data_IF_224534939055
#
_entry.id   IF_224534939055
#
_cell.length_a   1.000
_cell.length_b   1.000
_cell.length_c   1.000
_cell.angle_alpha   90.00
_cell.angle_beta   90.00
_cell.angle_gamma   90.00
#
_symmetry.space_group_name_H-M   'P 1'
#
loop_
_entity.id
_entity.type
_entity.pdbx_description
1 polymer ?
#
# COMPACT_ATOMS: atom_id res chain seq x y z
N UNK A 1 -6.63 -54.02 26.53
CA UNK A 1 -5.73 -52.91 25.69
C UNK A 1 -7.21 -52.46 24.75
N UNK A 2 -7.93 -51.47 25.32
CA UNK A 2 -9.01 -51.02 24.37
C UNK A 2 -8.44 -49.65 23.53
N UNK A 3 -8.37 -49.72 22.12
CA UNK A 3 -7.88 -48.69 21.26
C UNK A 3 -9.49 -47.81 21.41
N UNK A 4 -8.82 -46.70 21.65
CA UNK A 4 -10.09 -45.16 21.37
C UNK A 4 -9.86 -44.92 19.83
N UNK A 5 -10.52 -45.31 18.95
CA UNK A 5 -10.81 -44.65 17.45
C UNK A 5 -11.80 -43.51 17.58
N UNK A 6 -10.55 -41.74 17.75
CA UNK A 6 -11.50 -40.84 18.02
C UNK A 6 -11.78 -40.31 16.40
N UNK A 7 -12.93 -41.00 16.12
CA UNK A 7 -13.82 -39.85 15.23
C UNK A 7 -13.78 -38.80 14.84
N UNK A 8 -13.02 -37.72 13.40
CA UNK A 8 -12.88 -36.44 13.56
C UNK A 8 -14.71 -36.02 13.06
N UNK A 9 -15.33 -35.95 13.69
CA UNK A 9 -17.23 -35.59 12.44
C UNK A 9 -16.81 -34.15 12.18
N UNK A 10 -17.04 -34.30 10.66
CA UNK A 10 -16.37 -33.07 9.63
C UNK A 10 -18.26 -33.07 9.71
N UNK A 11 -18.39 -31.55 10.62
CA UNK A 11 -19.87 -31.29 10.29
C UNK A 11 -19.73 -30.01 8.71
N UNK A 12 -20.39 -31.50 7.59
CA UNK A 12 -21.04 -30.76 6.54
C UNK A 12 -22.10 -29.62 6.79
N UNK A 13 -21.65 -28.28 6.84
CA UNK A 13 -22.35 -27.31 6.76
C UNK A 13 -23.13 -27.24 5.36
N UNK A 14 -24.49 -26.82 5.43
CA UNK A 14 -25.20 -27.21 4.09
C UNK A 14 -24.67 -25.58 3.35
N UNK A 15 -23.62 -25.50 2.11
CA UNK A 15 -23.90 -24.54 1.04
C UNK A 15 -25.11 -24.65 0.40
N UNK A 16 -26.33 -23.49 0.97
CA UNK A 16 -27.28 -22.98 -0.11
C UNK A 16 -27.24 -22.25 -1.55
N UNK A 17 -27.32 -22.85 -1.99
CA UNK A 17 -27.30 -22.53 -3.49
C UNK A 17 -28.73 -21.36 -3.66
N UNK A 18 -28.69 -19.95 -3.54
CA UNK A 18 -29.94 -18.96 -3.92
C UNK A 18 -29.51 -18.71 -5.19
N UNK A 19 -30.93 -18.87 -5.42
CA UNK A 19 -31.04 -18.15 -7.46
C UNK A 19 -31.65 -16.72 -7.18
N UNK A 20 -31.20 -15.96 -6.74
CA UNK A 20 -31.27 -14.74 -6.09
C UNK A 20 -30.65 -14.19 -7.91
N UNK A 21 -30.43 -12.77 -8.18
CA UNK A 21 -29.42 -12.10 -8.91
C UNK A 21 -28.09 -11.76 -8.66
N UNK A 22 -27.32 -12.98 -9.17
CA UNK A 22 -26.12 -13.16 -8.86
C UNK A 22 -25.10 -11.42 -8.76
N UNK A 23 -24.33 -11.33 -8.04
CA UNK A 23 -23.57 -10.29 -7.84
C UNK A 23 -22.62 -10.27 -9.17
N UNK A 24 -22.50 -9.39 -10.06
CA UNK A 24 -21.55 -9.35 -11.28
C UNK A 24 -20.82 -8.36 -11.22
N UNK A 25 -19.04 -9.29 -11.07
CA UNK A 25 -17.75 -8.29 -11.28
C UNK A 25 -17.74 -7.13 -12.06
N UNK A 26 -17.47 -6.13 -11.55
CA UNK A 26 -17.28 -4.98 -12.47
C UNK A 26 -16.98 -4.72 -13.50
N UNK A 27 -17.00 -4.55 -14.95
CA UNK A 27 -15.82 -3.89 -15.85
C UNK A 27 -15.36 -2.74 -15.28
N UNK A 28 -13.69 -3.32 -15.29
CA UNK A 28 -12.91 -2.14 -14.82
C UNK A 28 -11.70 -1.88 -15.93
N UNK A 29 -11.37 -0.58 -16.35
CA UNK A 29 -10.30 -0.19 -17.64
C UNK A 29 -9.70 0.64 -16.85
N UNK A 30 -8.64 0.41 -16.90
CA UNK A 30 -7.58 1.14 -16.87
C UNK A 30 -7.35 2.39 -17.64
N UNK A 31 -6.95 3.55 -17.52
CA UNK A 31 -7.11 4.49 -18.14
C UNK A 31 -5.49 4.00 -18.94
N UNK A 32 -5.41 4.73 -20.30
CA UNK A 32 -4.45 4.42 -21.09
C UNK A 32 -3.65 5.08 -21.11
N UNK A 33 -2.88 5.68 -19.84
CA UNK A 33 -1.79 6.14 -19.88
C UNK A 33 -0.65 5.00 -19.74
N UNK A 34 0.12 4.66 -20.75
CA UNK A 34 0.94 3.23 -20.88
C UNK A 34 2.09 3.57 -20.46
N UNK A 35 2.22 2.71 -19.29
CA UNK A 35 3.91 2.23 -19.57
C UNK A 35 3.42 0.87 -20.29
N UNK A 36 3.83 0.93 -21.94
CA UNK A 36 4.12 0.64 -23.04
C UNK A 36 3.39 -0.60 -23.25
N UNK A 37 3.17 -1.68 -22.04
CA UNK A 37 2.32 -2.92 -22.48
C UNK A 37 1.37 -3.55 -21.26
N UNK A 38 1.12 -2.45 -20.29
CA UNK A 38 0.03 -3.02 -19.40
C UNK A 38 -1.25 -3.46 -20.07
N UNK A 39 -1.55 -4.97 -20.02
CA UNK A 39 -2.85 -5.63 -20.05
C UNK A 39 -3.55 -5.69 -18.74
N UNK A 40 -4.43 -4.32 -18.89
CA UNK A 40 -5.39 -4.78 -17.97
C UNK A 40 -5.84 -6.43 -17.31
N UNK A 41 -5.82 -6.87 -16.17
CA UNK A 41 -6.47 -7.85 -15.80
C UNK A 41 -7.89 -7.61 -16.31
N UNK A 42 -8.05 -8.65 -17.30
CA UNK A 42 -9.51 -8.43 -18.64
C UNK A 42 -10.83 -9.29 -17.16
N UNK A 43 -11.72 -8.51 -16.13
CA UNK A 43 -12.39 -8.96 -15.50
C UNK A 43 -13.09 -10.22 -16.27
N UNK A 44 -13.26 -11.11 -15.47
CA UNK A 44 -13.45 -12.39 -15.80
C UNK A 44 -14.48 -12.61 -16.56
N UNK A 45 -14.29 -12.88 -18.08
CA UNK A 45 -15.30 -12.73 -18.76
C UNK A 45 -16.37 -14.28 -18.52
N UNK A 46 -16.47 -15.36 -17.80
CA UNK A 46 -17.65 -16.01 -17.81
C UNK A 46 -17.32 -16.60 -16.59
N UNK A 47 -18.57 -15.74 -15.50
CA UNK A 47 -19.07 -16.13 -14.52
C UNK A 47 -20.18 -17.19 -14.54
N UNK A 48 -19.87 -18.52 -14.04
CA UNK A 48 -20.52 -19.80 -13.52
C UNK A 48 -21.63 -18.88 -12.95
N UNK A 49 -23.01 -19.90 -12.92
CA UNK A 49 -23.86 -19.04 -12.57
C UNK A 49 -23.82 -20.01 -11.01
N UNK A 50 -22.84 -20.01 -10.25
CA UNK A 50 -22.51 -21.08 -9.21
C UNK A 50 -22.14 -19.78 -8.00
N UNK A 51 -23.32 -19.55 -7.28
CA UNK A 51 -23.03 -18.48 -5.94
C UNK A 51 -23.30 -19.08 -4.67
N UNK A 52 -21.49 -19.08 -4.21
CA UNK A 52 -21.75 -19.22 -2.55
C UNK A 52 -21.77 -18.56 -1.45
N UNK A 53 -22.99 -18.45 -1.01
CA UNK A 53 -23.65 -17.38 -0.44
C UNK A 53 -23.13 -17.51 1.00
N UNK A 54 -22.21 -16.66 1.58
CA UNK A 54 -21.77 -16.85 3.41
C UNK A 54 -22.58 -16.20 3.86
N UNK A 55 -23.60 -16.78 5.39
CA UNK A 55 -24.02 -16.02 6.26
C UNK A 55 -23.67 -15.24 7.04
N UNK A 56 -24.28 -14.22 7.30
CA UNK A 56 -23.72 -13.36 8.57
C UNK A 56 -23.73 -13.97 9.75
N UNK A 57 -22.34 -13.67 10.44
CA UNK A 57 -21.58 -14.43 11.37
C UNK A 57 -21.03 -13.51 12.57
N UNK A 58 -21.20 -13.13 13.68
CA UNK A 58 -21.01 -12.01 14.53
C UNK A 58 -19.87 -12.66 15.77
N UNK A 59 -19.44 -13.79 15.47
CA UNK A 59 -18.86 -14.85 16.14
C UNK A 59 -17.41 -14.92 15.39
N UNK A 60 -17.69 -15.62 13.87
CA UNK A 60 -16.58 -16.30 13.25
C UNK A 60 -17.03 -16.10 12.21
N UNK A 61 -16.71 -15.68 11.06
CA UNK A 61 -17.22 -15.86 9.09
C UNK A 61 -16.33 -16.42 8.98
N UNK A 62 -14.98 -16.60 9.06
CA UNK A 62 -13.61 -17.21 8.46
C UNK A 62 -14.11 -18.52 8.17
N UNK A 63 -14.30 -19.42 8.76
CA UNK A 63 -14.87 -21.23 8.44
C UNK A 63 -15.86 -21.08 7.28
N UNK A 64 -16.84 -19.93 7.01
CA UNK A 64 -17.54 -19.48 6.36
C UNK A 64 -17.31 -19.26 4.98
N UNK A 65 -16.31 -18.61 4.87
CA UNK A 65 -15.95 -17.92 3.93
C UNK A 65 -14.66 -19.10 3.35
N UNK A 66 -14.11 -19.62 4.23
CA UNK A 66 -13.06 -20.28 3.35
C UNK A 66 -13.92 -21.76 2.97
N UNK A 67 -14.50 -22.29 3.21
CA UNK A 67 -15.80 -23.04 2.64
C UNK A 67 -16.97 -22.64 1.14
N UNK A 68 -16.83 -21.52 1.42
CA UNK A 68 -17.08 -20.95 -0.02
C UNK A 68 -16.03 -20.50 -0.91
N UNK A 69 -15.25 -20.08 -0.57
CA UNK A 69 -13.93 -20.26 -1.18
C UNK A 69 -13.83 -21.40 -2.24
N UNK A 70 -13.84 -22.67 -1.54
CA UNK A 70 -12.95 -23.44 -1.83
C UNK A 70 -14.60 -24.39 -3.25
N UNK A 71 -15.74 -24.18 -2.02
CA UNK A 71 -16.88 -24.82 -3.26
C UNK A 71 -17.08 -24.09 -4.57
N UNK A 72 -16.62 -22.62 -4.67
CA UNK A 72 -16.94 -21.33 -5.92
C UNK A 72 -15.67 -21.26 -6.69
N UNK A 73 -14.54 -22.03 -6.30
CA UNK A 73 -13.16 -21.95 -6.79
C UNK A 73 -13.37 -22.29 -8.10
N UNK A 74 -12.66 -22.31 -9.66
CA UNK A 74 -12.74 -22.54 -10.55
C UNK A 74 -13.99 -22.01 -11.08
N UNK A 75 -14.91 -20.90 -11.07
CA UNK A 75 -15.73 -20.80 -11.78
C UNK A 75 -16.77 -19.70 -10.66
N UNK A 76 -16.99 -19.85 -9.87
CA UNK A 76 -18.08 -19.26 -9.42
C UNK A 76 -17.66 -17.72 -8.49
N UNK A 77 -19.03 -18.03 -7.91
CA UNK A 77 -18.72 -16.45 -6.78
C UNK A 77 -18.94 -16.70 -5.33
N UNK A 78 -17.79 -16.41 -4.37
CA UNK A 78 -18.21 -16.16 -3.40
C UNK A 78 -18.97 -14.61 -2.24
N UNK A 79 -19.66 -14.87 -2.05
CA UNK A 79 -20.96 -13.51 -1.96
C UNK A 79 -20.89 -13.63 -0.16
N UNK A 80 -20.76 -12.48 0.09
CA UNK A 80 -21.24 -11.95 1.14
C UNK A 80 -22.05 -11.20 1.65
N UNK A 81 -23.13 -11.25 1.53
CA UNK A 81 -24.55 -10.49 1.01
C UNK A 81 -23.93 -9.08 2.57
N UNK A 82 -25.58 -8.26 2.62
CA UNK A 82 -25.80 -6.83 3.26
C UNK A 82 -25.66 -8.14 5.13
N UNK A 83 -24.93 -7.78 5.93
CA UNK A 83 -24.98 -8.32 7.27
C UNK A 83 -23.55 -7.90 8.06
N UNK A 84 -23.22 -7.96 9.11
CA UNK A 84 -22.07 -8.22 9.91
C UNK A 84 -21.28 -9.64 9.72
N UNK A 85 -20.09 -9.39 9.76
CA UNK A 85 -19.05 -10.92 9.68
C UNK A 85 -18.07 -10.16 10.32
N UNK A 86 -17.70 -10.89 11.42
CA UNK A 86 -16.73 -10.96 12.06
C UNK A 86 -15.90 -12.02 11.91
N UNK A 87 -14.70 -11.68 11.82
CA UNK A 87 -13.53 -12.84 11.25
C UNK A 87 -12.35 -12.92 12.58
N UNK A 88 -12.78 -14.19 12.71
CA UNK A 88 -11.46 -14.45 14.31
C UNK A 88 -10.87 -15.74 13.97
N UNK A 89 -10.61 -16.46 12.54
CA UNK A 89 -9.64 -17.24 12.02
C UNK A 89 -8.77 -16.26 11.06
N UNK A 90 -7.67 -16.81 11.03
CA UNK A 90 -6.80 -16.07 9.86
C UNK A 90 -6.98 -17.17 8.64
N UNK A 91 -6.82 -16.22 7.45
CA UNK A 91 -7.66 -17.07 6.13
C UNK A 91 -6.73 -17.09 4.81
N UNK A 92 -5.78 -17.87 4.85
CA UNK A 92 -5.26 -18.45 3.85
C UNK A 92 -6.35 -18.65 2.39
N UNK A 93 -5.96 -17.65 1.17
CA UNK A 93 -6.91 -17.59 0.28
C UNK A 93 -6.27 -17.88 -1.00
N UNK A 94 -4.95 -18.31 -0.89
CA UNK A 94 -3.60 -18.09 -1.63
C UNK A 94 -3.98 -19.25 -2.91
N UNK A 95 -4.77 -20.05 -2.57
CA UNK A 95 -6.24 -21.30 -3.40
C UNK A 95 -6.66 -20.79 -4.82
N UNK A 96 -6.73 -19.22 -5.04
CA UNK A 96 -8.10 -18.99 -5.41
C UNK A 96 -7.49 -19.16 -7.03
N UNK A 97 -8.70 -19.53 -8.10
CA UNK A 97 -8.44 -19.43 -9.29
C UNK A 97 -9.82 -19.37 -10.47
N UNK A 98 -9.63 -18.10 -11.16
CA UNK A 98 -10.69 -17.95 -11.65
C UNK A 98 -12.47 -17.63 -10.75
N UNK A 99 -12.15 -16.86 -9.94
CA UNK A 99 -13.31 -16.61 -9.09
C UNK A 99 -13.15 -15.60 -8.31
N UNK A 100 -14.71 -14.82 -8.04
CA UNK A 100 -14.85 -13.65 -7.73
C UNK A 100 -15.10 -13.65 -6.23
N UNK A 101 -15.09 -12.35 -5.77
CA UNK A 101 -15.72 -12.03 -3.98
C UNK A 101 -16.49 -11.08 -4.08
N UNK A 102 -17.79 -11.02 -3.80
CA UNK A 102 -18.42 -10.04 -3.96
C UNK A 102 -19.07 -9.64 -2.20
N UNK A 103 -18.26 -8.95 -1.92
CA UNK A 103 -18.88 -8.41 -0.75
C UNK A 103 -19.57 -7.06 -0.43
N UNK A 104 -20.50 -6.95 0.32
CA UNK A 104 -21.82 -5.84 0.25
C UNK A 104 -22.19 -5.81 1.61
N UNK A 105 -21.12 -7.27 2.46
CA UNK A 105 -21.33 -6.87 3.88
C UNK A 105 -20.35 -5.90 4.53
N UNK A 106 -20.78 -6.12 6.05
CA UNK A 106 -19.81 -5.12 6.89
C UNK A 106 -18.68 -6.47 7.40
N UNK A 107 -17.36 -6.48 7.07
CA UNK A 107 -16.43 -7.38 7.40
C UNK A 107 -16.03 -6.56 8.76
N UNK A 108 -15.02 -7.17 9.96
CA UNK A 108 -14.58 -6.74 11.11
C UNK A 108 -13.77 -7.90 11.45
N UNK A 109 -12.71 -7.44 12.18
CA UNK A 109 -12.19 -8.46 12.91
C UNK A 109 -11.86 -8.59 13.94
N UNK A 110 -12.28 -9.68 14.65
CA UNK A 110 -11.70 -10.10 16.28
C UNK A 110 -10.63 -9.17 16.87
N UNK A 111 -11.40 -7.97 17.88
CA UNK A 111 -10.54 -7.39 19.01
C UNK A 111 -9.85 -8.34 19.75
N UNK A 112 -8.52 -9.03 19.67
CA UNK A 112 -7.91 -9.87 20.60
C UNK A 112 -6.18 -10.18 20.19
N UNK A 113 -6.01 -9.34 20.53
CA UNK A 113 -3.95 -9.13 20.18
C UNK A 113 -3.96 -10.57 20.65
N UNK A 114 -3.80 -11.38 21.22
CA UNK A 114 -3.04 -12.62 21.75
C UNK A 114 -3.45 -13.42 20.27
N UNK A 115 -4.79 -13.69 19.54
CA UNK A 115 -5.22 -14.45 19.01
C UNK A 115 -4.71 -14.11 17.42
N UNK A 116 -4.54 -12.73 17.13
CA UNK A 116 -3.62 -11.88 16.43
C UNK A 116 -2.15 -12.15 16.33
N UNK A 117 -1.63 -12.00 17.70
CA UNK A 117 0.21 -12.29 17.41
C UNK A 117 0.51 -13.54 17.33
N UNK A 118 -0.29 -14.39 17.14
CA UNK A 118 0.07 -15.98 16.81
C UNK A 118 -0.79 -16.64 15.44
N UNK A 119 -1.82 -15.97 14.90
CA UNK A 119 -2.25 -16.67 13.90
C UNK A 119 -2.11 -15.45 12.65
N UNK A 120 -1.89 -14.29 12.70
CA UNK A 120 -1.44 -13.15 12.00
C UNK A 120 -0.21 -14.16 10.70
N UNK A 121 -0.53 -13.52 9.20
CA UNK A 121 0.37 -14.20 8.22
C UNK A 121 1.60 -13.16 8.69
N UNK A 122 2.81 -13.75 8.71
CA UNK A 122 3.79 -12.94 9.57
C UNK A 122 4.68 -12.91 8.19
N UNK A 123 5.59 -11.62 8.21
CA UNK A 123 6.65 -11.48 6.68
C UNK A 123 7.75 -10.74 7.70
N UNK A 124 8.68 -11.29 7.12
CA UNK A 124 10.27 -11.03 7.91
C UNK A 124 10.54 -9.18 7.00
N UNK A 125 9.48 -8.87 6.04
CA UNK A 125 10.00 -7.53 5.65
C UNK A 125 9.25 -6.38 6.46
N UNK A 126 9.73 -5.33 7.18
CA UNK A 126 9.41 -4.39 8.04
C UNK A 126 8.09 -5.10 9.11
N UNK A 127 8.60 -6.42 9.66
CA UNK A 127 7.33 -6.73 10.66
C UNK A 127 5.70 -7.08 10.55
N UNK A 128 5.89 -6.61 8.91
CA UNK A 128 4.42 -6.79 8.24
C UNK A 128 3.58 -8.24 8.14
N UNK A 129 2.19 -7.90 9.00
CA UNK A 129 1.31 -8.93 8.76
C UNK A 129 0.03 -8.74 8.94
N UNK A 130 -0.76 -9.93 8.38
CA UNK A 130 -2.19 -9.79 7.52
C UNK A 130 -3.33 -10.68 8.32
N UNK A 131 -4.50 -10.09 8.63
CA UNK A 131 -5.59 -10.53 8.80
C UNK A 131 -5.97 -11.76 7.80
N UNK A 132 -5.99 -11.49 6.79
CA UNK A 132 -5.88 -12.97 6.00
C UNK A 132 -5.02 -12.41 4.26
N UNK A 133 -4.99 -13.73 3.43
CA UNK A 133 -3.94 -13.49 2.23
C UNK A 133 -5.06 -14.02 1.09
N UNK A 134 -4.61 -12.99 -0.09
CA UNK A 134 -5.41 -13.30 -1.29
C UNK A 134 -4.10 -13.91 -2.06
N UNK A 135 -4.71 -14.61 -2.73
CA UNK A 135 -3.82 -15.27 -4.07
C UNK A 135 -4.20 -16.24 -5.38
N UNK A 136 -3.19 -16.55 -5.73
CA UNK A 136 -3.79 -17.54 -7.03
C UNK A 136 -3.96 -16.78 -8.30
N UNK A 137 -5.08 -16.95 -9.08
CA UNK A 137 -5.10 -16.69 -10.54
C UNK A 137 -6.45 -16.30 -11.24
N UNK A 138 -6.52 -14.86 -11.77
CA UNK A 138 -7.82 -14.61 -12.37
C UNK A 138 -8.89 -14.63 -11.09
N UNK A 139 -8.56 -13.64 -10.08
CA UNK A 139 -9.46 -13.06 -9.19
C UNK A 139 -10.09 -11.97 -9.04
N UNK A 140 -11.50 -11.32 -9.03
CA UNK A 140 -11.77 -10.41 -8.69
C UNK A 140 -12.94 -10.19 -7.27
N UNK A 141 -12.29 -8.90 -6.32
CA UNK A 141 -12.53 -8.78 -5.08
C UNK A 141 -13.35 -7.61 -5.47
N UNK A 142 -14.54 -7.26 -4.91
CA UNK A 142 -15.42 -6.26 -5.41
C UNK A 142 -16.61 -5.97 -4.35
N UNK A 143 -16.78 -4.60 -4.15
CA UNK A 143 -17.96 -4.25 -2.92
C UNK A 143 -18.88 -3.45 -3.61
N UNK A 144 -19.28 -3.00 -4.62
CA UNK A 144 -19.82 -2.36 -5.86
C UNK A 144 -20.43 -0.88 -4.84
N UNK A 145 -19.33 -0.14 -4.15
CA UNK A 145 -19.63 0.92 -3.19
C UNK A 145 -20.73 0.25 -1.91
N UNK A 146 -21.00 -0.68 -1.57
CA UNK A 146 -21.69 -1.14 -0.60
C UNK A 146 -20.61 -1.88 0.73
N UNK A 147 -19.19 -2.86 -0.03
CA UNK A 147 -18.96 -3.82 1.23
C UNK A 147 -17.83 -2.73 1.75
N UNK A 148 -17.82 -2.97 3.53
CA UNK A 148 -17.22 -2.35 4.29
C UNK A 148 -16.02 -3.25 5.01
N UNK A 149 -14.94 -3.03 5.18
CA UNK A 149 -13.88 -3.81 5.81
C UNK A 149 -12.99 -3.00 6.75
N UNK A 150 -13.58 -3.25 8.21
CA UNK A 150 -13.52 -2.18 9.14
C UNK A 150 -12.29 -2.96 10.19
N UNK A 151 -11.23 -2.66 10.77
CA UNK A 151 -9.73 -3.03 11.03
C UNK A 151 -10.14 -2.59 12.70
N UNK A 152 -11.12 -2.08 13.09
CA UNK A 152 -11.53 -1.11 14.33
C UNK A 152 -9.97 -0.39 15.12
N UNK A 153 -9.14 0.07 14.10
CA UNK A 153 -8.12 0.66 14.37
C UNK A 153 -7.74 1.19 16.01
N UNK A 154 -8.63 1.84 16.38
CA UNK A 154 -8.26 2.55 17.80
C UNK A 154 -8.47 1.29 18.78
N UNK A 155 -9.03 0.51 18.61
CA UNK A 155 -8.42 -0.82 20.03
C UNK A 155 -6.95 -1.27 19.60
N UNK A 156 -6.18 -1.11 18.85
CA UNK A 156 -4.87 -1.31 17.89
C UNK A 156 -3.73 -0.25 18.57
N UNK A 157 -3.96 0.82 18.01
CA UNK A 157 -3.55 1.89 18.24
C UNK A 157 -3.60 2.36 20.08
N UNK A 158 -4.41 2.13 20.45
CA UNK A 158 -4.28 2.28 21.58
C UNK A 158 -3.55 1.11 22.81
N UNK A 159 -3.48 -0.19 22.42
CA UNK A 159 -2.62 -1.39 23.02
C UNK A 159 -1.12 -0.89 22.00
N UNK A 160 -0.98 -0.29 21.00
CA UNK A 160 0.39 -0.21 20.52
C UNK A 160 0.83 1.27 21.45
N UNK A 161 -0.21 2.39 21.78
CA UNK A 161 0.45 3.90 22.53
C UNK A 161 1.26 3.10 24.17
N UNK A 162 0.50 1.97 24.47
CA UNK A 162 1.14 1.19 26.10
C UNK A 162 2.07 0.36 25.48
N UNK A 163 2.01 -0.03 24.60
CA UNK A 163 3.24 -1.75 24.15
C UNK A 163 3.48 -1.20 22.38
N UNK A 164 4.70 -0.90 22.02
CA UNK A 164 5.00 -0.55 20.50
C UNK A 164 5.59 -2.10 20.23
N UNK A 165 5.53 -2.95 20.84
CA UNK A 165 5.44 -4.73 20.40
C UNK A 165 4.33 -5.17 19.90
N UNK A 166 3.16 -4.52 20.11
CA UNK A 166 2.05 -5.07 19.74
C UNK A 166 1.98 -5.19 18.01
N UNK A 167 1.89 -6.98 17.82
CA UNK A 167 1.48 -7.04 16.67
C UNK A 167 -0.13 -6.05 15.47
N UNK A 168 -0.03 -5.72 14.79
CA UNK A 168 -1.14 -5.35 14.27
C UNK A 168 -1.08 -5.71 12.59
N UNK A 169 -2.02 -6.25 12.23
CA UNK A 169 -2.21 -6.75 10.91
C UNK A 169 -2.72 -5.79 10.19
N UNK A 170 -1.98 -5.74 8.93
CA UNK A 170 -2.81 -4.96 7.67
C UNK A 170 -4.25 -5.99 7.73
N UNK A 171 -4.99 -4.90 6.69
CA UNK A 171 -6.77 -4.94 6.78
C UNK A 171 -6.71 -5.81 5.92
N UNK A 172 -5.97 -5.75 4.56
CA UNK A 172 -6.14 -6.93 3.22
C UNK A 172 -4.87 -6.64 2.66
N UNK A 173 -4.11 -8.24 2.48
CA UNK A 173 -3.00 -8.82 2.08
C UNK A 173 -3.35 -9.68 0.93
N UNK A 174 -2.38 -8.98 -0.04
CA UNK A 174 -2.01 -10.04 -1.71
C UNK A 174 -0.96 -10.79 -1.35
N UNK A 175 -0.74 -12.13 -1.56
CA UNK A 175 0.16 -12.96 -1.51
C UNK A 175 0.40 -13.61 -2.90
N UNK A 176 1.45 -14.02 -4.01
CA UNK A 176 1.13 -14.11 -4.80
C UNK A 176 -0.51 -14.41 -5.80
N UNK A 177 -0.80 -13.09 -5.96
CA UNK A 177 -1.82 -13.10 -6.64
C UNK A 177 -2.04 -12.44 -8.07
N UNK A 178 -2.39 -13.29 -9.07
CA UNK A 178 -1.96 -13.20 -10.38
C UNK A 178 -3.50 -12.36 -11.49
N UNK A 179 -3.56 -11.31 -12.43
CA UNK A 179 -4.45 -11.32 -12.82
C UNK A 179 -5.98 -10.73 -12.66
N UNK A 180 -5.33 -9.78 -11.49
CA UNK A 180 -6.93 -10.05 -10.62
C UNK A 180 -7.55 -8.21 -10.24
N UNK A 181 -8.50 -8.43 -10.06
CA UNK A 181 -9.53 -6.59 -9.60
C UNK A 181 -9.67 -6.50 -8.80
N UNK A 182 -9.49 -5.38 -7.79
CA UNK A 182 -9.95 -5.19 -6.33
C UNK A 182 -10.83 -3.65 -6.76
N UNK A 183 -11.94 -3.57 -6.54
CA UNK A 183 -12.14 -2.36 -6.32
C UNK A 183 -13.38 -2.24 -5.73
N UNK A 184 -14.56 -1.01 -5.70
CA UNK A 184 -15.50 -0.42 -4.97
C UNK A 184 -15.74 -0.94 -3.60
N UNK A 185 -14.52 -0.98 -3.23
CA UNK A 185 -14.64 -1.50 -1.35
C UNK A 185 -14.60 0.02 -0.16
N UNK A 186 -15.36 0.00 0.72
CA UNK A 186 -14.64 1.09 1.85
C UNK A 186 -13.74 0.22 2.74
N UNK A 187 -12.63 0.87 3.06
CA UNK A 187 -11.98 0.27 4.27
C UNK A 187 -11.82 1.50 5.14
N UNK A 188 -11.90 1.22 6.22
CA UNK A 188 -11.98 1.92 7.59
C UNK A 188 -10.74 1.51 8.41
N UNK A 189 -10.18 2.19 9.08
CA UNK A 189 -9.57 2.11 10.42
C UNK A 189 -8.69 0.95 10.47
N UNK A 190 -7.80 1.03 10.07
CA UNK A 190 -6.76 -0.08 9.43
C UNK A 190 -5.83 -0.22 10.91
N UNK A 191 -5.48 -1.44 11.73
CA UNK A 191 -4.98 -1.02 12.52
C UNK A 191 -3.49 -0.98 12.47
N UNK A 192 -2.55 -1.05 11.25
CA UNK A 192 -1.89 -0.96 10.65
C UNK A 192 -1.95 -0.23 9.06
N UNK A 193 -0.95 -0.63 8.11
CA UNK A 193 -0.73 -0.54 7.02
C UNK A 193 -2.58 -0.91 6.32
N UNK A 194 -3.39 -0.27 5.55
CA UNK A 194 -4.48 -1.19 4.68
C UNK A 194 -4.42 -1.83 3.92
N UNK A 195 -3.40 -1.80 3.24
CA UNK A 195 -2.90 -2.85 2.02
C UNK A 195 -1.63 -3.22 2.24
N UNK A 196 -1.58 -4.66 1.96
CA UNK A 196 -0.42 -5.28 1.52
C UNK A 196 -0.37 -5.71 0.15
N UNK A 197 0.13 -5.20 -1.05
CA UNK A 197 0.34 -6.16 -1.94
C UNK A 197 1.60 -7.11 -2.60
N UNK A 198 1.66 -8.26 -2.19
CA UNK A 198 3.03 -8.98 -1.99
C UNK A 198 3.25 -10.00 -2.93
N UNK A 199 4.21 -9.99 -3.64
CA UNK A 199 4.94 -11.27 -4.46
C UNK A 199 3.63 -11.48 -5.86
N UNK A 200 3.30 -10.59 -6.32
CA UNK A 200 1.61 -10.23 -7.01
C UNK A 200 2.04 -9.15 -7.90
N UNK A 201 0.96 -9.57 -9.61
CA UNK A 201 1.54 -9.06 -10.74
C UNK A 201 0.43 -9.17 -11.56
N UNK A 202 -0.37 -8.47 -12.33
CA UNK A 202 -0.86 -7.82 -13.57
C UNK A 202 -2.57 -7.52 -12.09
N UNK A 203 -2.32 -6.45 -11.01
CA UNK A 203 -3.85 -6.41 -10.70
C UNK A 203 -3.98 -4.73 -11.09
N UNK A 204 -5.32 -4.43 -11.21
CA UNK A 204 -5.72 -3.34 -11.25
C UNK A 204 -6.94 -3.43 -9.94
N UNK A 205 -6.96 -1.96 -9.56
CA UNK A 205 -7.13 -1.82 -8.24
C UNK A 205 -8.42 0.45 -8.61
N UNK A 206 -8.98 -0.07 -8.50
CA UNK A 206 -10.32 1.09 -8.61
C UNK A 206 -11.21 1.42 -7.83
N UNK A 207 -11.28 2.49 -7.55
CA UNK A 207 -12.71 3.09 -6.84
C UNK A 207 -12.53 2.41 -5.53
N UNK A 208 -11.92 2.87 -4.58
CA UNK A 208 -11.28 2.37 -3.03
C UNK A 208 -11.86 3.79 -2.20
N UNK A 209 -12.55 3.19 -1.43
CA UNK A 209 -12.38 4.65 -0.39
C UNK A 209 -12.02 4.20 0.96
N UNK A 210 -10.96 4.74 0.99
CA UNK A 210 -10.17 4.24 2.83
C UNK A 210 -10.12 5.89 3.49
N UNK A 211 -10.52 5.71 4.98
CA UNK A 211 -10.82 6.36 5.78
C UNK A 211 -10.24 6.01 7.34
N UNK A 212 -9.61 6.70 7.85
CA UNK A 212 -8.47 6.63 9.46
C UNK A 212 -9.51 7.38 9.92
N UNK A 213 -9.81 7.36 11.05
CA UNK A 213 -10.45 8.59 12.09
C UNK A 213 -9.72 8.07 13.78
N UNK A 214 -9.16 8.92 13.94
CA UNK A 214 -8.92 8.08 15.96
C UNK A 214 -9.34 9.10 16.49
N UNK A 215 -10.11 8.54 17.31
CA UNK A 215 -10.44 8.76 18.66
C UNK A 215 -10.41 9.37 19.84
N UNK A 216 -8.60 9.06 20.23
CA UNK A 216 -7.99 9.25 21.38
C UNK A 216 -6.62 9.94 20.79
N UNK A 217 -6.89 11.13 21.15
CA UNK A 217 -5.83 11.90 21.12
C UNK A 217 -4.19 11.23 21.24
N UNK A 218 -4.19 10.54 22.61
CA UNK A 218 -2.91 10.33 23.48
C UNK A 218 -2.75 8.80 22.75
N UNK A 219 -3.64 8.28 21.71
CA UNK A 219 -3.34 6.92 20.94
C UNK A 219 -3.61 7.21 19.44
N UNK A 220 -2.97 8.07 18.92
CA UNK A 220 -3.44 8.33 17.75
C UNK A 220 -3.26 7.30 16.41
N UNK A 221 -3.79 7.40 15.04
CA UNK A 221 -3.74 6.65 14.49
C UNK A 221 -2.32 6.60 13.65
N UNK A 222 -1.59 5.38 13.59
CA UNK A 222 0.03 5.66 12.86
C UNK A 222 0.33 4.00 12.06
N UNK A 223 0.76 4.68 11.17
CA UNK A 223 1.26 3.74 10.23
C UNK A 223 0.21 2.71 9.37
N UNK A 224 -0.87 4.08 8.73
CA UNK A 224 -2.04 3.85 8.45
C UNK A 224 -1.80 3.74 6.89
N UNK A 225 -0.55 3.49 6.18
CA UNK A 225 -0.32 3.40 4.80
C UNK A 225 -1.52 3.04 3.84
N UNK A 226 -2.02 3.79 2.77
CA UNK A 226 -2.78 3.14 2.21
C UNK A 226 -2.67 1.95 1.11
N UNK A 227 -1.73 2.08 0.06
CA UNK A 227 -1.15 0.97 -0.34
C UNK A 227 0.74 0.60 -0.47
N UNK A 228 0.58 -1.26 0.20
CA UNK A 228 2.35 -1.13 0.11
C UNK A 228 2.28 -2.30 -0.65
N UNK A 229 3.16 -1.69 -1.89
CA UNK A 229 3.69 -2.86 -3.02
C UNK A 229 5.09 -3.21 -2.91
N UNK A 230 4.70 -4.71 -2.79
CA UNK A 230 6.35 -5.26 -2.39
C UNK A 230 6.65 -6.48 -2.51
N UNK A 231 7.59 -6.56 -3.68
CA UNK A 231 8.11 -7.55 -4.83
C UNK A 231 6.61 -7.76 -5.55
N UNK A 232 6.31 -7.65 -6.37
CA UNK A 232 5.45 -6.62 -7.08
C UNK A 232 5.31 -6.13 -8.39
N UNK A 233 4.80 -6.07 -9.87
CA UNK A 233 4.59 -5.85 -10.74
C UNK A 233 2.93 -5.26 -11.30
N UNK A 234 3.75 -4.82 -12.69
CA UNK A 234 2.61 -4.65 -13.53
C UNK A 234 0.97 -4.02 -12.81
N UNK A 235 1.21 -2.98 -11.66
CA UNK A 235 0.24 -3.08 -10.47
C UNK A 235 -0.29 -1.41 -11.35
N UNK A 236 -2.34 -1.32 -11.27
CA UNK A 236 -2.43 -0.40 -11.76
C UNK A 236 -3.35 0.16 -10.55
N UNK A 237 -3.55 0.91 -9.38
CA UNK A 237 -4.56 2.26 -8.65
C UNK A 237 -4.85 2.90 -8.84
N UNK A 238 -5.92 3.01 -9.44
CA UNK A 238 -6.70 4.33 -9.55
C UNK A 238 -7.67 5.04 -9.13
N UNK A 239 -8.50 6.12 -9.39
CA UNK A 239 -9.96 6.73 -9.20
C UNK A 239 -10.27 6.15 -7.15
N UNK A 240 -9.44 6.74 -6.30
CA UNK A 240 -9.59 6.44 -4.88
C UNK A 240 -9.40 7.39 -4.33
N UNK A 241 -9.93 7.39 -3.43
CA UNK A 241 -9.62 8.22 -2.03
C UNK A 241 -9.32 7.57 -0.43
N UNK A 242 -8.14 8.44 -0.12
CA UNK A 242 -7.43 7.89 0.79
C UNK A 242 -7.17 9.11 1.83
N UNK A 243 -7.90 8.86 2.83
CA UNK A 243 -7.58 9.68 4.44
C UNK A 243 -7.11 8.90 5.82
N UNK A 244 -5.71 9.11 5.17
CA UNK A 244 -5.02 8.39 6.62
C UNK A 244 -3.52 9.12 7.22
N UNK A 245 -2.79 8.25 7.47
CA UNK A 245 -1.68 9.24 8.54
C UNK A 245 -0.29 8.58 8.16
N UNK A 246 -0.09 8.11 7.28
CA UNK A 246 0.87 7.84 6.83
C UNK A 246 1.62 7.56 5.22
N UNK A 247 2.41 6.76 4.21
CA UNK A 247 2.56 7.12 3.08
C UNK A 247 0.71 6.55 2.11
N UNK A 248 0.42 7.61 1.37
CA UNK A 248 -0.50 7.22 0.44
C UNK A 248 -0.75 6.05 -0.18
N UNK A 249 0.56 5.63 -1.31
CA UNK A 249 1.11 4.70 -1.62
C UNK A 249 2.46 4.60 -1.55
N UNK A 250 2.99 3.68 -0.92
CA UNK A 250 4.59 3.07 -1.21
C UNK A 250 4.83 2.31 -1.99
N UNK A 251 6.36 2.23 -2.38
CA UNK A 251 6.23 1.38 -3.48
C UNK A 251 7.66 0.59 -2.76
N UNK A 252 7.64 -0.50 -2.12
CA UNK A 252 8.38 -1.12 -0.76
C UNK A 252 9.69 -1.81 -2.10
N UNK A 253 10.36 -2.72 -1.55
CA UNK A 253 11.73 -3.45 -2.66
C UNK A 253 10.96 -4.10 -3.37
N UNK A 254 11.56 -3.97 -4.90
CA UNK A 254 11.51 -5.22 -5.80
C UNK A 254 9.88 -4.87 -6.40
N UNK A 255 9.54 -3.33 -6.15
CA UNK A 255 8.41 -2.82 -7.00
C UNK A 255 8.62 -2.21 -8.51
N UNK A 256 8.22 -2.85 -9.57
CA UNK A 256 8.40 -2.18 -11.18
C UNK A 256 7.06 -2.39 -11.66
N UNK A 257 7.53 -1.12 -12.67
CA UNK A 257 5.56 -1.71 -13.68
C UNK A 257 4.49 -0.76 -13.53
N UNK A 258 4.75 0.09 -12.66
CA UNK A 258 3.53 0.64 -11.84
C UNK A 258 2.70 1.79 -12.34
N UNK A 259 1.76 2.20 -12.24
CA UNK A 259 1.03 3.37 -12.25
C UNK A 259 0.39 3.68 -11.41
N UNK A 260 0.50 4.68 -10.70
CA UNK A 260 -0.51 5.27 -10.02
C UNK A 260 -0.83 6.71 -10.41
N UNK A 261 -2.36 6.34 -10.36
CA UNK A 261 -3.21 7.82 -10.90
C UNK A 261 -4.98 8.14 -10.27
N UNK A 262 -5.17 9.21 -10.73
CA UNK A 262 -6.50 10.14 -10.42
C UNK A 262 -6.84 9.64 -8.63
N UNK A 263 -5.74 10.11 -7.87
CA UNK A 263 -5.69 9.60 -6.16
C UNK A 263 -6.15 10.85 -5.77
N UNK A 264 -7.37 10.68 -4.85
CA UNK A 264 -7.40 12.00 -3.27
C UNK A 264 -6.72 11.46 -2.19
N UNK A 265 -5.41 12.04 -2.05
CA UNK A 265 -4.98 11.66 -0.53
C UNK A 265 -4.74 12.65 0.35
N UNK A 266 -5.20 12.39 1.70
CA UNK A 266 -5.58 13.71 2.95
C UNK A 266 -4.90 13.14 3.72
N UNK A 267 -3.97 13.82 4.68
CA UNK A 267 -3.09 13.63 6.45
C UNK A 267 -2.29 12.75 5.90
N UNK A 268 -1.40 12.43 4.65
CA UNK A 268 -0.18 11.69 3.89
C UNK A 268 1.09 12.14 4.34
N UNK A 269 1.78 10.94 4.07
CA UNK A 269 2.96 11.60 4.09
C UNK A 269 3.59 11.06 2.21
N UNK A 270 2.56 10.95 1.61
CA UNK A 270 3.09 11.15 0.10
C UNK A 270 2.59 9.92 -0.77
N UNK A 271 3.20 10.38 -1.84
CA UNK A 271 3.36 8.88 -2.94
C UNK A 271 4.86 8.48 -2.72
N UNK A 272 5.45 7.67 -2.23
CA UNK A 272 6.55 7.28 -1.51
C UNK A 272 7.47 6.50 -2.56
N UNK A 273 8.48 6.30 -2.36
CA UNK A 273 9.27 5.20 -3.15
C UNK A 273 9.94 5.06 -1.61
N UNK A 274 10.11 3.36 -1.26
CA UNK A 274 10.84 3.26 0.03
C UNK A 274 9.72 3.03 1.15
N UNK A 275 10.84 2.99 2.39
CA UNK A 275 11.73 2.88 2.61
C UNK A 275 12.27 1.94 1.43
N UNK A 276 14.00 1.94 0.95
CA UNK A 276 14.78 1.03 0.66
C UNK A 276 16.18 1.07 0.83
N UNK A 277 17.06 -0.08 0.66
CA UNK A 277 18.18 -0.38 0.96
C UNK A 277 18.32 0.09 3.12
N UNK A 278 17.76 -0.89 3.37
CA UNK A 278 17.24 -0.97 4.57
C UNK A 278 18.33 -1.93 5.56
N UNK A 279 18.12 -3.00 5.31
CA UNK A 279 18.54 -4.28 4.91
C UNK A 279 20.51 -4.43 4.34
N UNK A 280 21.63 -4.44 5.20
CA UNK A 280 22.82 -4.54 4.67
C UNK A 280 22.92 -5.83 3.65
N UNK A 281 23.13 -5.51 2.55
CA UNK A 281 23.28 -7.09 1.40
C UNK A 281 22.34 -7.59 1.07
N UNK A 282 21.34 -6.83 1.40
CA UNK A 282 19.86 -6.71 0.38
C UNK A 282 20.07 -6.10 -1.26
N UNK A 283 19.38 -6.25 -1.84
CA UNK A 283 19.19 -5.48 -3.45
C UNK A 283 17.85 -5.29 -3.35
N UNK A 284 17.46 -3.50 -3.27
CA UNK A 284 16.24 -2.96 -3.89
C UNK A 284 16.21 -2.47 -5.18
N UNK A 285 15.24 -2.72 -5.60
CA UNK A 285 14.93 -2.30 -7.05
C UNK A 285 13.33 -1.82 -7.03
N UNK A 286 13.64 -0.66 -7.62
CA UNK A 286 12.25 0.52 -7.67
C UNK A 286 12.50 1.17 -9.18
N UNK A 287 11.85 0.44 -10.07
CA UNK A 287 11.72 0.68 -11.38
C UNK A 287 10.34 0.77 -12.19
N UNK A 288 10.18 2.01 -13.47
CA UNK A 288 9.33 2.03 -14.33
C UNK A 288 8.08 2.47 -13.33
N UNK A 289 8.30 3.72 -12.96
CA UNK A 289 6.98 3.95 -12.23
C UNK A 289 6.24 5.86 -12.72
N UNK A 290 5.27 5.37 -13.23
CA UNK A 290 4.19 6.50 -13.91
C UNK A 290 2.90 6.81 -12.91
N UNK A 291 3.37 8.16 -11.86
CA UNK A 291 2.40 8.98 -10.82
C UNK A 291 2.06 10.07 -11.90
N UNK A 292 0.62 10.15 -11.85
CA UNK A 292 -0.10 11.02 -12.55
C UNK A 292 -1.74 11.47 -11.89
N UNK A 293 -2.22 12.49 -11.80
CA UNK A 293 -3.13 13.08 -11.33
C UNK A 293 -3.36 12.81 -10.03
N UNK A 294 -2.64 13.16 -9.21
CA UNK A 294 -2.67 13.29 -7.75
C UNK A 294 -3.38 14.28 -6.83
N UNK A 295 -4.46 14.50 -5.56
CA UNK A 295 -4.57 15.50 -5.27
C UNK A 295 -4.28 15.08 -3.80
N UNK A 296 -3.42 16.19 -2.94
CA UNK A 296 -3.12 15.77 -1.70
C UNK A 296 -2.65 16.85 -0.67
N UNK A 297 -3.82 16.44 0.12
CA UNK A 297 -4.36 17.62 1.53
C UNK A 297 -3.54 17.30 2.50
N UNK A 298 -3.06 18.68 3.54
CA UNK A 298 -2.97 18.37 5.02
C UNK A 298 -1.89 17.15 4.64
N UNK A 299 -0.73 16.87 3.66
CA UNK A 299 0.16 15.85 3.76
C UNK A 299 1.64 16.05 4.01
N UNK A 300 2.31 15.28 4.68
CA UNK A 300 4.17 15.77 4.93
C UNK A 300 4.74 16.03 3.95
N UNK A 301 4.65 15.31 2.92
CA UNK A 301 4.70 15.69 1.56
C UNK A 301 3.97 15.03 0.13
N UNK A 302 4.28 15.57 -0.96
CA UNK A 302 3.27 14.94 -1.87
C UNK A 302 4.21 13.94 -3.02
N UNK A 303 5.20 14.07 -3.28
CA UNK A 303 5.99 12.96 -4.11
C UNK A 303 6.89 12.53 -3.08
N UNK A 304 7.80 11.63 -2.79
CA UNK A 304 8.94 11.45 -2.08
C UNK A 304 9.93 10.20 -2.30
N UNK A 305 11.07 10.09 -1.60
CA UNK A 305 11.51 8.99 -2.15
C UNK A 305 12.58 9.05 -0.65
N UNK A 306 12.46 7.97 -0.17
CA UNK A 306 13.18 7.45 0.92
C UNK A 306 14.44 6.32 1.03
N UNK A 307 15.43 6.49 0.97
CA UNK A 307 16.48 5.35 0.63
C UNK A 307 17.41 6.14 2.30
N UNK A 308 18.18 4.62 2.38
CA UNK A 308 18.81 4.69 3.66
C UNK A 308 20.36 5.01 3.30
N UNK A 309 21.02 5.35 4.16
CA UNK A 309 22.58 5.97 4.16
C UNK A 309 23.26 4.39 3.75
N UNK A 310 24.73 4.52 3.51
CA UNK A 310 25.67 3.22 3.69
C UNK A 310 25.68 3.21 4.90
N UNK A 311 26.76 2.39 5.60
CA UNK A 311 26.89 1.85 7.04
C UNK A 311 28.52 1.76 6.86
N UNK A 312 29.66 1.99 8.10
CA UNK A 312 30.63 1.90 8.64
C UNK A 312 31.24 0.24 7.32
N UNK A 313 32.29 0.36 7.32
CA UNK A 313 32.69 -0.88 6.64
C UNK A 313 32.91 -1.91 7.27
N UNK A 314 33.06 -2.13 8.82
CA UNK A 314 33.27 -2.89 10.01
C UNK A 314 31.89 -3.17 10.24
N UNK A 315 30.55 -2.28 9.84
CA UNK A 315 29.50 -2.97 10.14
C UNK A 315 28.87 -4.44 9.97
N UNK A 316 28.23 -5.53 10.06
CA UNK A 316 27.73 -6.85 9.70
C UNK A 316 26.36 -6.60 10.15
N UNK A 317 25.47 -7.15 8.99
CA UNK A 317 24.20 -7.69 9.29
C UNK A 317 23.03 -5.99 9.80
N UNK A 318 23.39 -4.90 9.24
CA UNK A 318 22.69 -3.51 9.65
C UNK A 318 21.57 -3.93 9.03
N UNK A 319 20.09 -3.45 9.66
CA UNK A 319 19.03 -3.34 9.36
C UNK A 319 18.23 -1.51 9.58
N UNK A 320 19.49 -0.80 9.45
CA UNK A 320 19.44 0.29 9.34
C UNK A 320 20.34 1.12 8.30
N UNK A 321 20.51 0.75 7.25
CA UNK A 321 21.36 1.25 5.76
C UNK A 321 22.02 0.09 5.61
N UNK A 322 22.61 0.37 4.50
CA UNK A 322 23.58 -0.39 3.79
C UNK A 322 23.43 -1.60 2.59
N UNK A 323 22.16 -1.29 2.51
CA UNK A 323 21.36 -2.24 0.83
C UNK A 323 21.89 -1.50 0.40
N UNK A 324 21.62 -2.43 -1.18
CA UNK A 324 21.98 -2.11 -2.75
C UNK A 324 20.78 -1.85 -3.53
N UNK A 325 20.91 -1.65 -4.59
CA UNK A 325 20.11 -1.30 -5.27
C UNK A 325 19.69 -0.30 -6.03
N UNK A 326 18.76 0.36 -6.74
CA UNK A 326 18.00 1.37 -7.79
C UNK A 326 16.55 1.75 -7.46
N UNK A 327 16.70 3.39 -7.38
CA UNK A 327 15.14 3.82 -7.97
C UNK A 327 15.45 4.07 -9.41
N UNK A 328 14.84 3.92 -10.45
CA UNK A 328 15.04 4.36 -11.95
C UNK A 328 13.95 4.42 -12.61
N UNK A 329 13.43 5.54 -13.41
CA UNK A 329 12.87 5.57 -14.25
C UNK A 329 11.27 5.51 -14.11
N UNK A 330 11.54 6.71 -13.13
CA UNK A 330 10.23 7.25 -12.57
C UNK A 330 9.83 8.81 -12.88
N UNK A 331 8.73 8.67 -12.64
CA UNK A 331 7.74 10.16 -13.53
C UNK A 331 6.89 10.29 -12.59
N UNK A 332 6.82 11.51 -11.98
CA UNK A 332 5.62 12.03 -11.16
C UNK A 332 4.96 13.23 -11.79
N UNK A 333 3.83 13.34 -12.36
CA UNK A 333 3.02 14.17 -13.50
C UNK A 333 2.01 14.49 -13.13
N UNK A 334 1.48 15.95 -12.91
CA UNK A 334 0.60 16.64 -12.58
C UNK A 334 -0.13 16.95 -11.36
N UNK A 335 0.54 16.83 -10.12
CA UNK A 335 0.86 16.94 -8.98
C UNK A 335 0.03 18.08 -7.87
N UNK A 336 -1.10 17.67 -7.72
CA UNK A 336 -1.67 19.00 -6.94
C UNK A 336 -1.36 18.92 -6.02
N UNK A 337 -1.17 20.26 -5.03
CA UNK A 337 -0.91 20.38 -3.58
C UNK A 337 -1.79 21.37 -2.98
N UNK A 338 -2.56 20.70 -1.93
CA UNK A 338 -3.24 21.58 -0.98
C UNK A 338 -2.49 21.87 0.84
N UNK A 339 -1.86 23.02 0.99
CA UNK A 339 -1.48 22.70 2.46
C UNK A 339 -0.30 21.63 3.12
N UNK A 340 0.48 21.03 1.88
CA UNK A 340 1.18 20.38 2.47
C UNK A 340 2.69 20.47 3.12
N UNK A 341 3.45 19.86 3.70
CA UNK A 341 4.60 20.34 4.37
C UNK A 341 5.35 21.01 3.05
N UNK A 342 5.94 19.76 1.98
CA UNK A 342 7.19 20.08 1.20
C UNK A 342 6.46 19.00 -0.64
N UNK A 343 6.25 19.38 -1.00
CA UNK A 343 5.87 19.12 -2.70
C UNK A 343 6.92 17.95 -2.69
N UNK A 344 7.86 17.65 -2.86
CA UNK A 344 8.82 16.68 -3.51
C UNK A 344 9.77 16.58 -2.20
N UNK A 345 10.38 15.44 -1.87
CA UNK A 345 11.22 15.37 -0.77
C UNK A 345 12.00 13.63 -0.92
N UNK A 346 13.16 14.08 -1.66
CA UNK A 346 14.47 13.19 -1.64
C UNK A 346 15.40 13.09 -1.03
N UNK A 347 15.40 12.10 -0.13
CA UNK A 347 16.22 11.86 0.55
C UNK A 347 17.15 10.42 0.54
N UNK A 348 18.58 10.06 0.16
CA UNK A 348 19.26 8.96 0.60
C UNK A 348 19.78 9.09 2.07
N UNK A 349 19.63 9.73 3.41
CA UNK A 349 19.79 9.89 4.81
C UNK A 349 18.66 9.78 5.11
N UNK A 350 17.59 8.66 4.93
CA UNK A 350 16.46 8.59 5.53
C UNK A 350 16.87 7.48 7.08
N UNK A 351 16.55 8.08 7.54
CA UNK A 351 16.49 7.97 9.09
C UNK A 351 18.22 8.33 9.90
N UNK A 352 18.64 9.23 8.82
CA UNK A 352 20.21 9.48 9.26
C UNK A 352 20.00 10.51 10.70
N UNK A 353 20.35 10.74 11.75
CA UNK A 353 20.40 11.67 12.93
C UNK A 353 21.48 13.01 12.28
N UNK A 354 22.38 12.79 11.20
CA UNK A 354 23.04 13.99 10.87
C UNK A 354 23.52 13.65 9.55
N UNK A 355 23.66 15.04 8.65
CA UNK A 355 24.31 14.63 7.29
C UNK A 355 25.90 14.39 7.23
N UNK A 356 26.55 14.74 8.07
CA UNK A 356 27.83 14.83 8.31
C UNK A 356 28.16 12.68 8.00
N UNK A 357 27.42 11.97 8.75
CA UNK A 357 27.77 10.42 8.73
C UNK A 357 26.98 10.18 7.58
N UNK A 358 25.77 10.72 6.89
CA UNK A 358 25.28 10.20 5.89
C UNK A 358 26.72 10.28 4.61
N UNK A 359 26.82 11.30 4.71
CA UNK A 359 28.07 11.87 3.48
C UNK A 359 29.56 11.10 3.62
N UNK A 360 29.98 10.64 5.03
CA UNK A 360 30.67 9.84 5.08
C UNK A 360 30.32 8.15 4.51
N UNK A 361 29.44 7.79 4.75
CA UNK A 361 29.06 6.88 4.29
C UNK A 361 28.12 6.89 3.15
N UNK A 362 27.96 7.19 2.07
CA UNK A 362 27.05 7.01 0.84
C UNK A 362 26.62 5.97 1.03
N UNK A 363 25.27 5.87 0.54
CA UNK A 363 24.53 4.82 -0.04
C UNK A 363 24.84 4.12 -1.46
N UNK A 364 24.76 3.14 -1.01
CA UNK A 364 25.15 1.98 -2.48
C UNK A 364 23.86 1.78 -3.44
N UNK A 365 22.44 2.37 -2.98
CA UNK A 365 21.36 2.33 -3.99
C UNK A 365 21.84 3.40 -4.75
N UNK A 366 21.57 3.59 -6.26
CA UNK A 366 21.54 4.91 -6.88
C UNK A 366 19.99 5.30 -7.09
N UNK A 367 20.10 6.58 -7.42
CA UNK A 367 18.48 7.11 -7.86
C UNK A 367 18.86 7.37 -8.83
N UNK A 368 18.24 7.52 -10.47
CA UNK A 368 18.59 7.66 -11.16
C UNK A 368 17.23 8.03 -12.79
N UNK A 369 16.95 8.83 -13.17
CA UNK A 369 15.82 9.09 -14.69
C UNK A 369 14.59 9.25 -13.60
N UNK A 370 14.36 10.33 -12.96
CA UNK A 370 13.49 10.86 -11.71
C UNK A 370 13.05 11.74 -12.56
N UNK A 371 11.54 11.97 -12.99
CA UNK A 371 11.06 13.09 -13.24
C UNK A 371 10.17 13.37 -12.38
N UNK A 372 10.43 15.02 -11.96
CA UNK A 372 9.16 15.27 -11.52
C UNK A 372 8.68 17.08 -12.15
N UNK A 373 7.56 16.86 -12.54
CA UNK A 373 6.89 17.30 -13.72
C UNK A 373 5.09 17.97 -13.31
N UNK A 374 5.33 19.96 -13.55
CA UNK A 374 3.70 20.24 -13.32
C UNK A 374 3.42 20.15 -12.13
N UNK A 375 4.06 20.28 -10.90
CA UNK A 375 3.84 20.20 -9.39
C UNK A 375 3.00 22.37 -9.18
N UNK A 376 1.80 22.28 -8.78
CA UNK A 376 1.32 23.25 -8.51
C UNK A 376 0.69 23.04 -6.83
N UNK A 377 -0.28 24.47 -6.71
CA UNK A 377 -0.54 24.75 -4.90
C UNK A 377 0.19 25.39 -4.27
N UNK A 378 -0.44 25.18 -3.09
CA UNK A 378 0.54 25.67 -1.73
C UNK A 378 0.96 24.29 -0.77
N UNK A 379 2.08 25.41 0.29
CA UNK A 379 2.07 24.57 0.87
C UNK A 379 1.93 24.99 2.65
N UNK A 380 2.33 24.42 3.51
CA UNK A 380 2.20 24.51 4.72
C UNK A 380 3.64 25.84 5.28
N UNK A 381 2.68 25.94 6.73
CA UNK A 381 3.72 27.26 7.41
C UNK A 381 4.89 26.37 7.88
N UNK A 382 5.23 24.98 8.14
CA UNK A 382 6.57 24.53 8.66
C UNK A 382 7.48 24.72 7.81
N UNK A 383 8.04 24.43 6.98
CA UNK A 383 9.17 24.87 6.08
C UNK A 383 9.11 26.11 5.32
N UNK A 384 8.13 26.76 5.35
CA UNK A 384 8.12 28.11 4.50
C UNK A 384 9.16 28.76 4.89
N UNK A 385 10.12 29.54 3.40
CA UNK A 385 9.56 29.42 2.32
C UNK A 385 9.45 27.87 1.02
N UNK A 386 10.05 26.90 1.98
CA UNK A 386 10.72 25.87 1.66
C UNK A 386 9.60 25.03 1.31
N UNK A 387 9.68 24.75 0.09
CA UNK A 387 8.66 23.52 -0.68
C UNK A 387 9.12 22.03 -0.90
N UNK A 388 10.30 22.00 -0.61
CA UNK A 388 11.11 20.59 -1.05
C UNK A 388 12.20 20.57 -0.46
N UNK A 389 12.56 19.11 -1.00
CA UNK A 389 14.24 18.54 -0.37
C UNK A 389 14.92 17.74 -1.37
N UNK A 390 16.10 18.14 -1.97
CA UNK A 390 16.48 16.69 -2.77
C UNK A 390 17.79 16.72 -2.43
N UNK A 391 18.51 15.71 -1.33
CA UNK A 391 19.14 15.26 -0.46
C UNK A 391 20.06 13.83 -0.94
N UNK A 392 20.87 13.89 -1.62
CA UNK A 392 21.73 12.79 -1.73
C UNK A 392 22.98 12.31 -0.99
N UNK A 393 23.54 11.20 -0.66
CA UNK A 393 24.29 11.14 -0.32
C UNK A 393 25.93 11.07 -0.44
N UNK A 394 25.90 10.90 -2.30
CA UNK A 394 27.02 11.79 -2.68
C UNK A 394 26.34 11.90 -4.19
N UNK A 395 27.43 13.20 -5.30
CA UNK A 395 26.68 13.45 -6.31
C UNK A 395 26.87 12.34 -7.11
N UNK A 396 27.75 11.23 -6.79
CA UNK A 396 27.98 9.96 -7.38
C UNK A 396 26.87 8.35 -7.89
N UNK A 397 25.74 8.80 -6.96
CA UNK A 397 24.69 7.89 -6.57
C UNK A 397 23.36 8.59 -6.66
N UNK A 398 23.23 9.99 -7.39
CA UNK A 398 22.27 10.60 -8.09
C UNK A 398 22.35 11.07 -8.69
N UNK A 399 21.55 10.65 -10.65
CA UNK A 399 22.04 10.94 -11.57
C UNK A 399 20.38 10.95 -12.58
N UNK A 400 20.37 12.86 -13.05
CA UNK A 400 19.35 12.77 -13.99
C UNK A 400 17.83 12.72 -13.52
N UNK A 401 18.15 13.60 -12.16
CA UNK A 401 16.59 14.13 -11.66
C UNK A 401 16.60 15.39 -12.07
N UNK A 402 14.96 15.29 -12.66
CA UNK A 402 14.73 16.53 -13.33
C UNK A 402 13.53 17.10 -12.93
N UNK A 403 13.42 18.41 -12.17
CA UNK A 403 12.71 19.01 -11.62
C UNK A 403 11.67 20.46 -12.42
N UNK A 404 10.66 20.27 -13.05
CA UNK A 404 10.38 21.45 -14.18
C UNK A 404 8.30 21.74 -13.99
N UNK A 405 8.59 23.00 -14.15
CA UNK A 405 6.82 23.22 -14.36
C UNK A 405 6.44 23.39 -12.23
N UNK A 406 7.53 23.90 -11.62
CA UNK A 406 6.94 23.82 -10.18
C UNK A 406 6.21 25.16 -9.84
N UNK A 407 5.00 25.35 -9.80
CA UNK A 407 3.76 26.15 -9.83
C UNK A 407 3.58 26.30 -8.13
N UNK A 408 3.90 26.12 -7.78
CA UNK A 408 3.70 25.93 -5.74
C UNK A 408 4.23 27.64 -5.07
N UNK A 409 3.19 27.48 -4.25
CA UNK A 409 3.18 29.09 -3.35
C UNK A 409 3.01 28.62 -1.91
N UNK A 410 4.59 29.07 -1.35
CA UNK A 410 4.62 29.08 -0.06
C UNK A 410 3.71 30.35 0.75
N UNK A 411 2.92 29.92 1.63
CA UNK A 411 2.30 30.41 2.61
C UNK A 411 2.68 32.22 3.07
N UNK A 412 4.14 32.43 3.19
CA UNK A 412 4.87 33.98 3.16
C UNK A 412 4.42 34.65 1.68
N UNK A 413 4.34 34.49 0.55
CA UNK A 413 4.09 34.65 -0.44
C UNK A 413 5.66 35.00 -0.83
N UNK A 414 6.73 34.50 -0.40
CA UNK A 414 7.98 34.87 -0.77
C UNK A 414 8.59 33.84 -1.85
N UNK A 415 9.78 33.91 -2.26
CA UNK A 415 9.95 32.94 -3.49
C UNK A 415 10.14 31.56 -3.12
N UNK A 416 9.51 30.55 -3.57
CA UNK A 416 9.73 29.22 -2.97
C UNK A 416 11.74 28.72 -3.28
N UNK A 417 11.72 27.83 -1.88
CA UNK A 417 13.09 27.39 -2.15
C UNK A 417 13.04 25.98 -2.22
N UNK A 418 14.03 25.04 -2.57
CA UNK A 418 15.09 23.76 -2.11
C UNK A 418 16.29 23.63 -1.67
N UNK A 419 16.37 23.07 -0.49
CA UNK A 419 17.11 22.33 -0.12
C UNK A 419 17.83 21.60 -0.78
N UNK A 420 18.80 21.64 -1.30
CA UNK A 420 19.75 20.88 -2.29
C UNK A 420 20.77 20.07 -1.93
N UNK A 421 21.32 19.01 -2.04
CA UNK A 421 22.79 18.75 -1.48
C UNK A 421 23.15 17.11 -2.53
N UNK A 422 24.37 17.20 -3.13
CA UNK A 422 25.00 16.24 -3.70
C UNK A 422 23.92 15.74 -5.25
N UNK A 423 23.50 16.59 -5.75
CA UNK A 423 22.26 16.56 -6.83
C UNK A 423 23.38 16.18 -8.28
N UNK A 424 24.50 16.09 -7.99
CA UNK A 424 25.02 15.21 -9.63
C UNK A 424 24.51 15.85 -10.63
N UNK A 425 24.52 14.99 -11.59
CA UNK A 425 24.16 16.34 -13.24
C UNK A 425 22.47 16.28 -13.59
N UNK A 426 21.97 16.24 -12.34
CA UNK A 426 20.78 16.39 -12.46
C UNK A 426 19.91 17.95 -12.73
N UNK A 427 19.03 18.13 -13.58
CA UNK A 427 18.25 19.51 -14.56
C UNK A 427 17.52 19.78 -12.98
N UNK A 428 18.11 20.95 -12.54
CA UNK A 428 16.92 21.81 -11.60
C UNK A 428 16.79 23.12 -11.93
N UNK A 429 16.85 23.51 -13.28
CA UNK A 429 16.41 24.96 -13.77
C UNK A 429 15.29 25.51 -13.38
N UNK A 430 14.03 25.13 -13.08
CA UNK A 430 13.54 25.67 -12.54
C UNK A 430 12.90 25.79 -11.22
N UNK A 431 14.02 25.38 -10.07
CA UNK A 431 13.65 25.79 -9.10
C UNK A 431 15.35 26.68 -8.28
N UNK A 432 14.95 26.88 -7.00
CA UNK A 432 15.78 28.02 -6.21
C UNK A 432 16.58 26.89 -5.21
N UNK A 433 17.72 26.30 -5.25
CA UNK A 433 18.47 25.68 -4.27
C UNK A 433 18.90 26.60 -3.18
N UNK A 434 19.05 26.41 -2.33
CA UNK A 434 19.03 27.98 -1.37
C UNK A 434 19.70 26.35 -0.35
#
# INVERSE_FOLDING_TARGET
MKLLILGTLLINLPVLCVSSKSPSAPTISAYPKSLGNFKPASGRQNSTSNVCEVKPNQTDAGPGILAAAHACNNGGTVFLPPGDFVIATALDLTFLNNIDFAIWGNITFKKDLDLWSTQAFQYTFQTASLFWRFGGDNVNIYGDGKGVIDGAGQYWWSAMAEDSSVVRPCLLGTDGLHHATISGLTMLNSPNWFNLIANSTDILISNMTMLVKSEISDAPAKNTDGWDIYRSSNIVIQDSRIVNTDDCVSFKPNSTQIVIQNLDCTGSHGISVGSLGQYQGETDIVEDLYVYNISMTDASDLARIKVWPGVPPDTSGSTSGGGLGRVRNVTYEHMQSENNDRVISVSQCYESKNQTMCDSYPSKLVIEDVLFKDFKGTTSKKYDPEIGELTCSSPDVCHNITVQDIKVTPPSGGSPTFTCNNMGNSNLEDITCA
#
